data_IF_555322636386
#
_entry.id   IF_555322636386
#
_cell.length_a   1.000
_cell.length_b   1.000
_cell.length_c   1.000
_cell.angle_alpha   90.00
_cell.angle_beta   90.00
_cell.angle_gamma   90.00
#
_symmetry.space_group_name_H-M   'P 1'
#
loop_
_entity.id
_entity.type
_entity.pdbx_description
1 polymer ?
#
# COMPACT_ATOMS: atom_id res chain seq x y z
N UNK A 1 14.37 -3.51 6.50
CA UNK A 1 13.53 -3.14 6.58
C UNK A 1 12.62 -2.88 5.19
N UNK A 2 11.39 -3.23 4.88
CA UNK A 2 10.27 -2.88 3.79
C UNK A 2 9.75 -1.52 3.49
N UNK A 3 9.65 -0.87 2.88
CA UNK A 3 8.95 0.15 2.12
C UNK A 3 7.72 0.31 1.30
N UNK A 4 6.52 -0.04 2.03
CA UNK A 4 5.33 -0.27 0.91
C UNK A 4 4.47 1.34 0.65
N UNK A 5 4.37 2.14 -0.37
CA UNK A 5 4.02 3.57 -0.90
C UNK A 5 2.56 3.15 -1.49
N UNK A 6 1.65 3.70 -0.98
CA UNK A 6 0.24 4.07 -1.50
C UNK A 6 0.40 5.15 -2.25
N UNK A 7 0.29 4.73 -4.06
CA UNK A 7 0.55 5.68 -4.77
C UNK A 7 -0.89 5.76 -6.14
N UNK A 8 -1.61 6.43 -6.02
CA UNK A 8 -2.28 6.80 -7.24
C UNK A 8 -2.28 8.27 -7.13
N UNK A 9 -2.78 8.69 -8.55
CA UNK A 9 -3.56 9.95 -9.09
C UNK A 9 -4.49 10.34 -8.78
N UNK A 10 -5.89 9.39 -9.12
CA UNK A 10 -7.03 9.33 -8.25
C UNK A 10 -7.50 9.82 -6.80
N UNK A 11 -8.30 11.21 -6.61
CA UNK A 11 -8.20 11.40 -5.46
C UNK A 11 -9.86 9.92 -4.49
N UNK A 12 -9.38 9.67 -3.45
CA UNK A 12 -10.64 8.72 -3.13
C UNK A 12 -10.55 7.10 -3.81
N UNK A 13 -9.10 6.57 -4.34
CA UNK A 13 -8.81 5.67 -4.66
C UNK A 13 -8.77 4.62 -3.29
N UNK A 14 -8.55 4.94 -2.22
CA UNK A 14 -8.31 4.71 -1.02
C UNK A 14 -7.20 4.03 -0.09
N UNK A 15 -6.41 5.18 -0.64
CA UNK A 15 -4.55 4.93 -0.23
C UNK A 15 -4.93 5.03 1.14
N UNK A 16 -5.14 6.34 1.77
CA UNK A 16 -5.43 6.24 3.15
C UNK A 16 -5.69 4.94 3.99
N UNK A 17 -7.24 4.68 3.40
CA UNK A 17 -7.88 3.76 4.00
C UNK A 17 -6.95 2.29 3.42
N UNK A 18 -6.34 1.89 2.75
CA UNK A 18 -5.70 0.44 2.83
C UNK A 18 -4.19 0.76 3.54
N UNK A 19 -3.66 2.06 3.54
CA UNK A 19 -2.68 2.05 4.36
C UNK A 19 -2.79 1.90 6.15
N UNK A 20 -3.61 2.29 6.59
CA UNK A 20 -4.64 2.61 8.14
C UNK A 20 -4.61 0.88 8.06
N UNK A 21 -5.64 0.02 7.06
CA UNK A 21 -5.62 -1.09 7.74
C UNK A 21 -4.64 -2.22 7.38
N UNK A 22 -3.72 -2.25 6.59
CA UNK A 22 -2.59 -2.90 6.33
C UNK A 22 -2.02 -2.84 7.86
N UNK A 23 -1.36 -1.10 8.16
CA UNK A 23 -0.57 -1.11 9.13
C UNK A 23 -0.82 -1.51 10.35
N UNK A 24 -2.51 -1.05 10.48
CA UNK A 24 -2.89 -1.64 12.46
C UNK A 24 -2.53 -3.73 11.59
N UNK A 25 -2.80 -4.36 10.70
CA UNK A 25 -3.32 -6.27 10.42
C UNK A 25 -1.17 -6.27 11.01
N UNK A 26 -0.83 -5.62 10.42
CA UNK A 26 1.13 -6.06 10.18
C UNK A 26 1.81 -5.51 11.59
N UNK A 27 1.22 -4.18 12.65
CA UNK A 27 2.01 -3.99 13.32
C UNK A 27 1.93 -5.08 14.78
N UNK A 28 3.03 -5.60 15.51
CA UNK A 28 3.08 -6.22 16.46
C UNK A 28 4.62 -5.73 16.96
N UNK A 29 4.77 -6.05 18.44
CA UNK A 29 5.92 -5.79 19.52
C UNK A 29 7.01 -6.04 18.62
N UNK A 30 6.87 -7.49 18.13
CA UNK A 30 7.97 -8.20 17.45
C UNK A 30 7.93 -8.24 15.92
N UNK A 31 7.22 -6.81 15.17
CA UNK A 31 6.79 -6.67 13.91
C UNK A 31 7.02 -5.27 13.68
N UNK A 32 7.87 -4.09 14.05
CA UNK A 32 7.38 -3.18 14.43
C UNK A 32 7.16 -2.42 12.95
N UNK A 33 6.13 -1.53 12.68
CA UNK A 33 6.39 -0.85 11.72
C UNK A 33 5.66 0.78 11.69
N UNK A 34 6.16 1.48 10.85
CA UNK A 34 6.07 2.89 10.82
C UNK A 34 4.97 3.49 10.11
N UNK A 35 4.46 4.29 10.55
CA UNK A 35 3.49 5.23 9.22
C UNK A 35 4.09 6.04 8.97
N UNK A 36 3.84 6.81 7.65
CA UNK A 36 4.29 7.97 6.96
C UNK A 36 2.96 8.56 6.26
N UNK A 37 1.94 9.99 6.92
CA UNK A 37 1.19 10.07 6.60
C UNK A 37 1.88 11.40 5.56
N UNK A 38 2.08 11.54 4.71
CA UNK A 38 2.56 12.72 3.27
C UNK A 38 1.42 13.07 2.24
N UNK A 39 0.83 12.66 2.49
CA UNK A 39 -0.69 13.44 2.04
C UNK A 39 -1.14 14.88 3.08
N UNK A 40 -1.00 16.41 2.57
CA UNK A 40 -0.99 17.43 3.21
C UNK A 40 -2.39 17.74 3.97
N UNK A 41 -2.93 16.48 3.17
CA UNK A 41 -4.91 16.14 3.95
C UNK A 41 -4.84 15.75 5.03
N UNK A 42 -3.68 14.75 5.67
CA UNK A 42 -3.42 14.06 6.81
C UNK A 42 -4.67 13.59 7.79
N UNK A 43 -5.46 12.42 6.32
CA UNK A 43 -6.37 11.29 6.62
C UNK A 43 -5.63 10.29 7.60
N UNK A 44 -4.48 9.72 7.16
CA UNK A 44 -4.00 8.68 8.16
C UNK A 44 -3.47 9.30 9.54
N UNK A 45 -2.96 10.71 9.89
CA UNK A 45 -2.86 11.51 10.81
C UNK A 45 -4.55 11.39 11.60
N UNK A 46 -5.44 11.56 11.04
CA UNK A 46 -6.17 11.84 11.72
C UNK A 46 -6.95 10.51 11.95
N UNK A 47 -6.60 9.27 11.26
CA UNK A 47 -7.04 8.14 11.62
C UNK A 47 -6.32 7.54 13.03
N UNK A 48 -5.43 7.76 13.23
CA UNK A 48 -4.21 8.04 14.18
C UNK A 48 -4.49 8.38 15.24
N UNK A 49 -5.43 9.75 14.99
CA UNK A 49 -5.68 10.62 16.84
C UNK A 49 -6.75 9.78 17.25
N UNK A 50 -8.29 9.38 16.04
CA UNK A 50 -8.55 8.52 16.80
C UNK A 50 -8.50 7.35 17.37
N UNK A 51 -7.41 6.50 16.98
CA UNK A 51 -7.03 5.28 17.44
C UNK A 51 -6.65 5.54 19.17
N UNK A 52 -6.39 6.48 19.48
CA UNK A 52 -6.10 6.91 21.00
C UNK A 52 -4.67 6.09 21.89
N UNK A 53 -3.64 5.91 20.72
CA UNK A 53 -2.54 4.98 20.66
C UNK A 53 -1.73 5.77 20.24
N UNK A 54 -0.47 5.56 20.84
CA UNK A 54 1.26 5.44 20.16
C UNK A 54 1.46 4.53 18.80
N UNK A 55 0.50 3.29 18.44
CA UNK A 55 1.13 2.16 18.06
C UNK A 55 0.03 2.03 16.89
N UNK A 56 0.04 1.63 15.55
CA UNK A 56 2.14 2.09 15.16
C UNK A 56 2.30 3.46 15.18
N UNK A 57 3.44 3.58 15.76
CA UNK A 57 3.92 5.24 15.14
C UNK A 57 3.98 5.87 13.61
N UNK A 58 3.16 7.06 13.97
CA UNK A 58 3.79 7.88 13.04
C UNK A 58 4.45 9.46 12.30
N UNK A 59 4.91 9.32 11.43
CA UNK A 59 5.34 10.46 11.24
C UNK A 59 4.75 11.74 9.87
N UNK A 60 4.74 12.46 9.97
CA UNK A 60 4.27 13.16 9.01
C UNK A 60 5.48 13.62 7.88
N UNK A 61 5.65 13.25 6.34
CA UNK A 61 7.05 13.81 5.29
C UNK A 61 6.09 14.95 4.41
N UNK A 62 6.44 15.87 5.32
CA UNK A 62 6.73 17.29 4.52
C UNK A 62 7.05 17.46 3.62
N UNK A 63 8.85 17.04 3.52
CA UNK A 63 9.80 17.64 2.65
C UNK A 63 10.47 16.08 1.97
N UNK A 64 10.63 14.43 3.03
CA UNK A 64 11.45 13.74 2.72
C UNK A 64 10.62 12.52 3.02
N UNK A 65 10.70 11.73 2.48
CA UNK A 65 10.25 10.15 3.17
C UNK A 65 11.44 9.63 3.01
N UNK A 66 12.06 9.84 2.32
CA UNK A 66 13.79 8.73 2.11
C UNK A 66 14.71 9.30 3.40
N UNK A 67 14.23 10.36 4.04
CA UNK A 67 15.01 11.11 5.67
C UNK A 67 14.54 9.96 6.45
N UNK A 68 12.77 9.78 6.25
CA UNK A 68 11.97 8.85 7.65
C UNK A 68 12.61 7.36 7.24
N UNK A 69 12.65 7.42 5.91
CA UNK A 69 12.78 5.85 5.87
C UNK A 69 14.69 5.30 6.43
N UNK A 70 15.42 6.69 6.38
CA UNK A 70 16.58 6.10 6.32
C UNK A 70 16.77 5.93 8.58
N UNK A 71 15.88 7.08 8.95
CA UNK A 71 15.73 7.27 10.40
C UNK A 71 14.62 5.71 10.99
N UNK A 72 14.05 5.77 10.30
CA UNK A 72 13.09 3.99 10.37
C UNK A 72 13.92 2.83 10.54
N UNK A 73 14.81 2.79 9.44
CA UNK A 73 15.72 1.69 9.66
C UNK A 73 16.84 1.72 10.92
N UNK A 74 17.36 2.48 10.87
CA UNK A 74 18.26 2.99 12.06
C UNK A 74 17.52 2.59 13.60
N UNK A 75 16.08 2.57 13.67
CA UNK A 75 15.23 2.87 14.53
C UNK A 75 15.07 0.97 14.71
N UNK A 76 15.25 -0.10 13.89
CA UNK A 76 14.55 -1.11 13.77
C UNK A 76 13.72 -1.40 13.11
N UNK A 77 12.62 -0.60 12.58
CA UNK A 77 11.51 -1.02 12.38
C UNK A 77 11.66 -1.94 10.42
N UNK A 78 10.52 -3.06 10.65
CA UNK A 78 10.76 -3.83 9.79
C UNK A 78 9.76 -3.52 8.71
N UNK A 79 8.62 -2.43 8.75
CA UNK A 79 7.81 -2.12 8.25
C UNK A 79 7.60 -0.60 7.70
N UNK A 80 7.89 0.18 6.65
CA UNK A 80 7.23 1.34 6.89
C UNK A 80 5.64 1.62 5.89
N UNK A 81 5.22 1.80 6.11
CA UNK A 81 3.52 2.22 5.18
C UNK A 81 3.83 3.76 4.83
N UNK A 82 3.57 4.35 3.18
CA UNK A 82 3.90 5.53 3.08
C UNK A 82 2.18 6.05 2.24
N UNK A 83 1.61 6.96 3.03
CA UNK A 83 0.55 7.39 2.77
C UNK A 83 0.86 8.61 1.61
N UNK A 84 0.30 8.91 0.10
CA UNK A 84 0.38 9.88 -0.46
C UNK A 84 -0.67 10.66 -1.33
N UNK A 85 -0.14 11.73 -1.32
CA UNK A 85 -1.72 12.99 -1.79
C UNK A 85 -1.39 12.11 -3.42
N UNK A 86 -2.78 12.77 -3.80
CA UNK A 86 -3.24 12.22 -5.04
C UNK A 86 -2.66 13.04 -6.51
N UNK A 87 -1.77 13.72 -5.90
CA UNK A 87 -1.62 14.85 -7.21
C UNK A 87 0.59 14.27 -7.22
N UNK A 88 0.63 14.91 -8.57
CA UNK A 88 2.22 15.01 -8.96
C UNK A 88 3.25 15.59 -8.06
N UNK A 89 3.99 15.39 -6.97
CA UNK A 89 4.46 16.19 -6.46
C UNK A 89 6.01 15.82 -5.91
N UNK A 90 7.02 16.44 -5.62
CA UNK A 90 8.21 16.16 -5.33
C UNK A 90 8.67 15.09 -4.48
N UNK A 91 6.97 14.96 -3.52
CA UNK A 91 7.34 14.04 -2.18
C UNK A 91 7.09 12.60 -2.70
N UNK A 92 5.99 12.83 -3.65
CA UNK A 92 5.45 11.32 -4.31
C UNK A 92 6.28 11.01 -4.98
N UNK A 93 7.33 11.57 -5.61
CA UNK A 93 8.26 10.89 -6.33
C UNK A 93 9.54 10.43 -5.15
N UNK A 94 9.83 10.81 -4.12
CA UNK A 94 10.55 10.82 -3.10
C UNK A 94 9.95 9.42 -2.84
N UNK A 95 8.80 9.28 -2.15
CA UNK A 95 8.22 8.03 -1.75
C UNK A 95 8.16 6.91 -2.70
N UNK A 96 7.90 6.84 -3.96
CA UNK A 96 8.30 6.11 -4.83
C UNK A 96 9.51 5.36 -5.32
N UNK A 97 10.43 6.63 -5.27
CA UNK A 97 11.81 6.03 -5.32
C UNK A 97 12.49 5.58 -4.22
N UNK A 98 12.15 5.46 -3.03
CA UNK A 98 12.55 4.67 -1.76
C UNK A 98 11.63 3.47 -1.61
N UNK A 99 10.40 3.43 -2.14
CA UNK A 99 9.63 2.13 -2.07
C UNK A 99 10.38 0.43 -2.19
N UNK A 100 9.89 -0.35 -1.75
CA UNK A 100 10.54 -1.49 -1.49
C UNK A 100 9.16 -2.00 -2.90
N UNK A 101 8.17 -1.63 -2.74
CA UNK A 101 6.76 -2.02 -3.53
C UNK A 101 6.03 -0.92 -3.38
N UNK A 102 5.50 -0.52 -4.49
CA UNK A 102 4.44 0.52 -4.47
C UNK A 102 2.63 -0.40 -4.99
N UNK A 103 1.89 -0.11 -4.23
CA UNK A 103 0.45 -0.58 -4.36
C UNK A 103 -0.19 0.81 -4.69
N UNK A 104 -0.77 0.77 -6.16
CA UNK A 104 -1.55 1.20 -6.73
C UNK A 104 -3.06 0.95 -6.43
N UNK A 105 -4.12 1.45 -5.61
CA UNK A 105 -5.43 1.35 -5.62
C UNK A 105 -6.15 2.07 -6.29
N UNK A 106 -6.88 1.26 -7.03
CA UNK A 106 -8.00 1.80 -8.10
C UNK A 106 -9.20 1.27 -8.12
N UNK A 107 -10.53 2.33 -8.04
CA UNK A 107 -11.82 1.67 -7.89
C UNK A 107 -11.97 0.93 -9.19
N UNK A 108 -13.03 0.42 -9.43
CA UNK A 108 -13.07 -0.43 -11.19
C UNK A 108 -14.07 0.44 -11.75
N UNK A 109 -13.74 1.75 -11.68
CA UNK A 109 -14.95 2.71 -12.65
C UNK A 109 -13.52 3.28 -13.65
N UNK A 110 -14.15 3.39 -15.34
CA UNK A 110 -13.15 3.83 -15.86
C UNK A 110 -12.62 5.13 -15.98
N UNK A 111 -12.43 6.35 -14.80
CA UNK A 111 -11.92 7.31 -15.15
C UNK A 111 -10.30 6.49 -14.09
N UNK A 112 -11.07 5.96 -13.16
CA UNK A 112 -10.23 5.22 -11.80
C UNK A 112 -8.94 4.64 -12.63
N UNK A 113 -9.26 3.66 -13.67
CA UNK A 113 -8.61 2.77 -14.35
C UNK A 113 -7.40 3.37 -15.09
N UNK A 114 -8.00 4.64 -15.33
CA UNK A 114 -7.55 5.22 -16.63
C UNK A 114 -6.19 6.36 -15.78
N UNK A 115 -6.77 6.99 -14.68
CA UNK A 115 -5.81 7.43 -13.89
C UNK A 115 -4.81 6.66 -13.26
N UNK A 116 -5.01 5.11 -13.11
CA UNK A 116 -3.85 4.54 -12.95
C UNK A 116 -2.65 4.24 -14.27
N UNK A 117 -2.62 4.82 -15.26
CA UNK A 117 -1.67 4.65 -16.28
C UNK A 117 -0.44 5.71 -16.07
N UNK A 118 -0.61 6.56 -15.54
CA UNK A 118 0.38 8.07 -15.02
C UNK A 118 0.95 7.38 -13.90
N UNK A 119 0.27 6.97 -12.92
CA UNK A 119 1.02 6.24 -11.86
C UNK A 119 2.19 5.12 -11.98
N UNK A 120 1.73 4.14 -12.84
CA UNK A 120 2.46 2.91 -13.76
C UNK A 120 3.26 3.30 -14.53
N UNK A 121 3.63 4.37 -14.96
CA UNK A 121 4.32 5.10 -15.84
C UNK A 121 5.79 5.61 -14.77
N UNK A 122 5.07 6.23 -14.07
CA UNK A 122 5.79 6.90 -12.88
C UNK A 122 6.71 5.88 -11.87
N UNK A 123 6.13 4.87 -11.32
CA UNK A 123 6.50 4.00 -10.98
C UNK A 123 7.66 2.91 -12.25
N UNK A 124 7.53 2.73 -12.98
CA UNK A 124 8.42 2.37 -14.21
C UNK A 124 9.45 3.64 -15.09
N UNK A 125 9.30 4.16 -14.60
CA UNK A 125 10.53 5.28 -14.84
C UNK A 125 11.48 5.44 -13.63
N UNK A 126 10.78 5.31 -12.79
CA UNK A 126 11.43 5.12 -11.30
C UNK A 126 11.97 3.42 -11.16
N UNK A 127 11.93 2.53 -12.10
CA UNK A 127 12.50 1.22 -11.81
C UNK A 127 11.86 0.28 -10.82
N UNK A 128 10.78 0.68 -9.91
CA UNK A 128 10.10 -0.08 -9.12
C UNK A 128 9.05 -0.70 -9.04
N UNK A 129 9.02 -2.15 -8.72
CA UNK A 129 7.64 -3.04 -8.42
C UNK A 129 6.68 -2.39 -7.57
N UNK A 130 5.26 -2.57 -8.57
CA UNK A 130 4.42 -2.23 -8.13
C UNK A 130 3.00 -3.13 -8.72
N UNK A 131 1.77 -2.57 -7.99
CA UNK A 131 1.21 -3.94 -8.36
C UNK A 131 -0.42 -3.00 -7.99
N UNK A 132 -1.70 -3.20 -9.24
CA UNK A 132 -2.57 -2.42 -8.85
C UNK A 132 -3.44 -3.19 -8.05
N UNK A 133 -4.23 -2.58 -7.05
CA UNK A 133 -5.19 -2.77 -6.05
C UNK A 133 -6.80 -2.69 -6.79
N UNK A 134 -7.60 -3.70 -6.85
CA UNK A 134 -9.09 -3.22 -7.16
C UNK A 134 -9.79 -2.73 -6.09
N UNK A 135 -10.14 -1.56 -5.55
CA UNK A 135 -10.54 -1.05 -4.10
C UNK A 135 -11.80 -0.41 -4.54
N UNK A 136 -12.61 -1.03 -3.61
CA UNK A 136 -13.97 -0.15 -3.94
C UNK A 136 -14.68 -0.85 -4.56
N UNK A 137 -14.38 -2.37 -4.32
CA UNK A 137 -15.00 -3.00 -5.43
C UNK A 137 -16.58 -3.66 -5.08
N UNK A 138 -17.96 -3.55 -6.01
CA UNK A 138 -18.64 -4.47 -5.89
C UNK A 138 -18.47 -5.29 -5.08
N UNK A 139 -19.32 -6.07 -4.43
CA UNK A 139 -19.13 -7.82 -3.34
C UNK A 139 -19.80 -8.31 -4.77
N UNK A 140 -18.43 -9.64 -4.33
CA UNK A 140 -18.82 -10.67 -5.31
C UNK A 140 -20.33 -11.47 -5.11
N UNK A 141 -20.97 -11.96 -6.10
CA UNK A 141 -22.23 -12.98 -6.34
C UNK A 141 -21.97 -14.65 -6.45
N UNK A 142 -22.36 -15.29 -5.60
CA UNK A 142 -22.10 -16.65 -5.57
C UNK A 142 -20.28 -16.93 -6.14
N UNK A 143 -19.48 -16.14 -5.86
CA UNK A 143 -17.99 -15.94 -6.33
C UNK A 143 -17.57 -15.77 -7.08
N UNK A 144 -18.73 -15.00 -7.93
CA UNK A 144 -18.81 -14.37 -9.44
C UNK A 144 -17.95 -12.95 -9.14
N UNK A 145 -17.33 -12.14 -9.97
CA UNK A 145 -16.99 -10.86 -9.99
C UNK A 145 -17.95 -10.34 -10.91
N UNK A 146 -18.26 -8.69 -10.26
CA UNK A 146 -19.13 -8.45 -10.67
C UNK A 146 -18.31 -7.68 -12.10
N UNK A 147 -19.49 -7.75 -13.50
CA UNK A 147 -19.01 -7.55 -14.66
C UNK A 147 -18.12 -5.86 -14.72
N UNK A 148 -18.04 -4.99 -13.61
CA UNK A 148 -17.18 -3.83 -13.81
C UNK A 148 -15.71 -4.24 -13.42
N UNK A 149 -15.92 -4.73 -12.54
CA UNK A 149 -14.55 -5.43 -12.11
C UNK A 149 -13.86 -6.11 -12.95
N UNK A 150 -14.54 -7.38 -13.75
CA UNK A 150 -14.10 -8.11 -15.05
C UNK A 150 -13.68 -7.17 -16.23
N UNK A 151 -14.30 -5.89 -16.49
CA UNK A 151 -13.64 -4.79 -17.28
C UNK A 151 -12.19 -3.89 -16.91
N UNK A 152 -12.42 -3.51 -15.45
CA UNK A 152 -11.60 -3.14 -14.98
C UNK A 152 -10.09 -3.84 -15.31
N UNK A 153 -10.25 -5.53 -14.73
CA UNK A 153 -8.99 -6.11 -14.95
C UNK A 153 -8.61 -6.91 -16.29
N UNK A 154 -9.44 -6.61 -17.23
CA UNK A 154 -8.96 -6.56 -18.30
C UNK A 154 -8.65 -5.20 -19.16
N UNK A 155 -8.79 -4.02 -18.78
CA UNK A 155 -8.25 -2.74 -18.84
C UNK A 155 -6.77 -2.61 -18.58
N UNK A 156 -6.57 -3.07 -17.26
CA UNK A 156 -5.40 -3.36 -16.02
C UNK A 156 -4.50 -3.78 -17.14
N UNK A 157 -4.47 -5.31 -18.06
CA UNK A 157 -4.22 -6.28 -18.70
C UNK A 157 -3.60 -5.76 -19.68
N UNK A 158 -4.25 -4.84 -20.37
CA UNK A 158 -3.59 -3.52 -21.90
C UNK A 158 -2.65 -3.25 -21.31
N UNK A 159 -3.15 -2.46 -20.26
CA UNK A 159 -1.49 -1.53 -19.98
C UNK A 159 -0.33 -2.35 -19.58
N UNK A 160 -0.61 -3.78 -19.76
CA UNK A 160 0.55 -4.64 -18.86
C UNK A 160 0.53 -4.17 -17.51
N UNK A 161 -0.19 -3.79 -16.69
CA UNK A 161 -0.05 -3.71 -14.95
C UNK A 161 -0.21 -5.09 -14.38
N UNK A 162 0.68 -5.39 -13.28
CA UNK A 162 0.60 -6.60 -12.30
C UNK A 162 -0.81 -5.80 -11.16
N UNK A 163 -1.85 -6.91 -11.50
CA UNK A 163 -3.00 -6.65 -10.62
C UNK A 163 -2.99 -8.05 -9.69
N UNK A 164 -3.10 -7.53 -8.32
CA UNK A 164 -3.73 -8.60 -7.51
C UNK A 164 -5.19 -8.79 -8.14
N UNK A 165 -4.32 -10.30 -8.06
CA UNK A 165 -5.99 -11.15 -8.70
C UNK A 165 -7.35 -11.26 -7.07
N UNK A 166 -7.23 -10.62 -5.98
CA UNK A 166 -8.08 -10.20 -5.21
C UNK A 166 -8.96 -8.90 -5.70
N UNK A 167 -9.56 -8.75 -4.66
CA UNK A 167 -10.27 -7.27 -4.49
C UNK A 167 -10.40 -6.58 -2.92
N UNK A 168 -10.28 -5.47 -3.15
CA UNK A 168 -10.61 -4.94 -1.59
C UNK A 168 -12.53 -4.66 -2.47
N UNK A 169 -13.44 -5.06 -1.29
CA UNK A 169 -14.67 -4.79 -1.62
C UNK A 169 -14.97 -3.28 -0.94
N UNK A 170 -15.92 -2.84 -1.58
CA UNK A 170 -17.06 -1.74 -0.54
C UNK A 170 -17.57 -2.32 0.25
N UNK A 171 -17.51 -2.19 1.69
CA UNK A 171 -17.72 -3.01 2.89
C UNK A 171 -17.80 -1.77 4.28
N UNK A 172 -19.17 -1.21 4.73
CA UNK A 172 -19.25 -0.55 5.74
C UNK A 172 -18.00 -0.92 6.70
N UNK A 173 -18.38 -1.99 7.24
CA UNK A 173 -17.13 -2.49 8.31
C UNK A 173 -15.47 -1.78 8.21
N UNK A 174 -15.30 -1.37 6.70
CA UNK A 174 -13.81 -0.68 6.50
C UNK A 174 -14.02 0.82 6.96
N UNK A 175 -15.14 1.27 6.76
CA UNK A 175 -15.34 2.79 7.14
C UNK A 175 -15.66 2.73 8.46
N UNK A 176 -16.23 2.09 9.09
CA UNK A 176 -16.59 1.61 10.54
C UNK A 176 -14.91 1.77 11.49
N UNK A 177 -14.42 0.41 10.83
CA UNK A 177 -13.36 0.44 11.88
C UNK A 177 -12.65 1.72 11.34
N UNK A 178 -11.84 2.42 10.47
CA UNK A 178 -11.39 3.94 10.76
C UNK A 178 -11.84 4.54 11.69
N UNK A 179 -13.26 5.00 11.82
CA UNK A 179 -14.10 6.12 12.43
C UNK A 179 -13.51 5.40 14.14
N UNK A 180 -13.21 4.31 14.22
CA UNK A 180 -12.92 4.27 15.82
C UNK A 180 -11.64 4.21 16.05
N UNK A 181 -10.47 4.23 15.09
CA UNK A 181 -9.17 4.49 14.79
C UNK A 181 -8.94 2.89 15.12
N UNK A 182 -9.66 2.22 14.44
CA UNK A 182 -9.39 0.45 14.45
C UNK A 182 -8.97 -0.03 12.85
N UNK A 183 -8.19 -0.95 12.87
CA UNK A 183 -8.02 -2.00 11.52
C UNK A 183 -8.92 -2.80 11.46
N UNK A 184 -9.59 -3.16 10.08
CA UNK A 184 -10.57 -4.17 9.58
C UNK A 184 -10.66 -5.34 10.72
N UNK A 185 -9.25 -5.86 10.92
CA UNK A 185 -9.11 -7.28 12.06
C UNK A 185 -9.90 -6.64 13.73
N UNK A 186 -9.30 -5.54 14.25
CA UNK A 186 -9.80 -4.77 15.03
C UNK A 186 -10.62 -5.33 15.66
N UNK A 187 -11.63 -4.22 14.87
CA UNK A 187 -13.04 -4.05 14.84
C UNK A 187 -14.27 -5.36 14.42
N UNK A 188 -13.46 -6.27 13.44
CA UNK A 188 -14.58 -7.31 13.45
C UNK A 188 -13.36 -8.24 12.84
N UNK A 189 -13.06 -9.37 14.17
CA UNK A 189 -11.52 -10.21 13.40
C UNK A 189 -11.85 -11.56 12.29
N UNK A 190 -13.77 -11.56 12.35
CA UNK A 190 -14.15 -12.97 11.74
C UNK A 190 -15.05 -12.37 10.65
N UNK A 191 -14.91 -10.68 10.36
CA UNK A 191 -15.33 -10.24 9.39
C UNK A 191 -14.72 -9.91 7.69
N UNK A 192 -15.82 -10.60 6.67
CA UNK A 192 -14.97 -10.41 5.08
C UNK A 192 -13.78 -9.21 5.25
N UNK A 193 -14.16 -8.56 5.69
CA UNK A 193 -13.48 -6.69 5.52
C UNK A 193 -11.94 -7.89 6.07
N UNK A 194 -11.66 -8.07 7.16
CA UNK A 194 -10.48 -8.65 7.57
C UNK A 194 -9.83 -9.48 7.13
N UNK A 195 -10.48 -10.94 6.24
CA UNK A 195 -10.41 -11.92 5.75
C UNK A 195 -9.71 -10.83 4.35
N UNK A 196 -10.23 -10.10 3.44
CA UNK A 196 -9.81 -9.38 2.30
C UNK A 196 -8.26 -8.53 2.66
N UNK A 197 -7.88 -7.63 4.10
CA UNK A 197 -6.83 -6.79 3.98
C UNK A 197 -5.94 -8.27 4.55
N UNK A 198 -6.29 -9.47 5.33
CA UNK A 198 -5.25 -10.38 5.42
C UNK A 198 -4.68 -10.67 3.89
N UNK A 199 -5.98 -11.15 2.93
CA UNK A 199 -5.52 -11.72 2.03
C UNK A 199 -4.28 -10.92 1.17
N UNK A 200 -4.47 -9.65 0.88
CA UNK A 200 -4.21 -8.57 0.03
C UNK A 200 -2.59 -8.23 0.76
N UNK A 201 -2.46 -8.45 2.21
CA UNK A 201 -1.24 -8.33 2.89
C UNK A 201 -0.20 -9.66 2.74
N UNK A 202 -0.86 -10.83 2.85
CA UNK A 202 0.47 -12.25 2.00
C UNK A 202 0.11 -12.26 0.85
N UNK A 203 -0.01 -11.38 -0.72
CA UNK A 203 0.29 -11.37 -1.66
C UNK A 203 1.32 -10.02 -1.23
N UNK A 204 1.01 -9.43 -0.61
CA UNK A 204 2.07 -8.22 -0.31
C UNK A 204 3.25 -8.56 -0.11
N UNK A 205 3.61 -9.22 1.07
CA UNK A 205 4.54 -9.95 1.56
C UNK A 205 5.22 -11.11 0.50
N UNK A 206 4.84 -11.96 0.29
CA UNK A 206 5.44 -12.76 -1.24
C UNK A 206 5.80 -12.21 -1.75
N UNK A 207 5.21 -11.10 -2.57
CA UNK A 207 5.84 -10.10 -3.39
C UNK A 207 7.14 -9.65 -2.99
N UNK A 208 6.88 -9.24 -1.89
CA UNK A 208 8.76 -8.35 -1.01
C UNK A 208 9.19 -9.52 -1.06
N UNK A 209 9.09 -10.50 -0.61
CA UNK A 209 9.93 -11.92 -0.15
C UNK A 209 10.94 -12.09 -1.61
N UNK A 210 10.12 -12.26 -3.05
CA UNK A 210 10.19 -12.83 -4.10
C UNK A 210 11.21 -11.80 -4.63
N UNK A 211 10.91 -10.56 -4.68
CA UNK A 211 11.68 -9.03 -5.00
C UNK A 211 12.96 -9.03 -4.03
N UNK A 212 13.09 -9.14 -3.18
CA UNK A 212 14.41 -9.52 -1.93
C UNK A 212 15.26 -10.83 -2.84
N UNK A 213 14.27 -11.80 -2.91
CA UNK A 213 15.26 -12.89 -2.90
C UNK A 213 15.93 -13.32 -4.73
N UNK A 214 15.03 -12.07 -5.75
CA UNK A 214 15.51 -12.03 -6.85
C UNK A 214 17.37 -10.63 -7.15
N UNK A 215 16.95 -10.26 -5.99
CA UNK A 215 18.33 -8.74 -5.68
C UNK A 215 19.47 -9.85 -5.87
N UNK A 216 20.26 -9.61 -6.46
CA UNK A 216 21.44 -10.12 -6.72
C UNK A 216 22.11 -9.86 -5.52
N UNK A 217 23.15 -10.76 -4.82
CA UNK A 217 23.39 -11.02 -3.26
C UNK A 217 25.28 -10.32 -3.82
N UNK A 218 24.93 -9.16 -3.33
CA UNK A 218 25.94 -8.16 -3.69
C UNK A 218 27.35 -8.40 -2.40
N UNK A 219 27.87 -9.42 -2.61
CA UNK A 219 28.81 -10.25 -1.38
C UNK A 219 29.99 -11.28 -2.14
N UNK A 220 30.47 -11.62 -3.42
CA UNK A 220 31.10 -12.66 -3.65
C UNK A 220 32.26 -11.85 -5.26
N UNK A 221 33.26 -10.84 -4.26
CA UNK A 221 33.99 -10.81 -5.60
C UNK A 221 35.13 -9.92 -4.50
N UNK A 222 35.82 -10.90 -3.71
CA UNK A 222 37.39 -10.66 -3.08
C UNK A 222 37.94 -11.82 -2.81
N UNK A 223 38.03 -12.88 -3.38
CA UNK A 223 39.68 -13.60 -2.81
C UNK A 223 39.65 -14.70 -3.98
N UNK A 224 40.28 -14.29 -5.34
CA UNK A 224 41.40 -14.70 -5.66
C UNK A 224 41.96 -14.04 -6.76
N UNK A 225 43.49 -13.91 -6.16
CA UNK A 225 44.56 -12.90 -7.12
C UNK A 225 45.79 -13.46 -5.85
N UNK A 226 46.16 -14.12 -5.57
CA UNK A 226 47.78 -14.16 -5.47
C UNK A 226 48.40 -15.48 -5.75
#
# INVERSE_FOLDING_TARGET
MNVIVFASRKGGSGKSTLTAHLAAHVHKATRPCLLVDADPQGSLTLWHKLRGTNEPPIRTAVRSVGEICAAAKRDGMEWVFVDTPPNVSAVVDDAIRNATMVIIPARPGVFDVNAVQETIQTCRSARKPYAVVINGAPAQRDGIESPIVTIARETLTKFRAPVWGGQITNRADLLMALSHGEGAREYYAEGRAAAEIARLWAAIERSVKAIRGSAPTSGAMHKQAA
#
